data_IF_372298395215
#
_entry.id   IF_372298395215
#
_cell.length_a   1.000
_cell.length_b   1.000
_cell.length_c   1.000
_cell.angle_alpha   90.00
_cell.angle_beta   90.00
_cell.angle_gamma   90.00
#
_symmetry.space_group_name_H-M   'P 1'
#
loop_
_entity.id
_entity.type
_entity.pdbx_description
1 polymer ?
#
# COMPACT_ATOMS: atom_id res chain seq x y z
N UNK A 1 10.07 -7.47 -14.03
CA UNK A 1 10.78 -6.44 -14.07
C UNK A 1 10.25 -4.85 -14.10
N UNK A 2 9.67 -4.11 -12.85
CA UNK A 2 9.29 -2.97 -12.92
C UNK A 2 10.27 -2.04 -13.15
N UNK A 3 10.05 -0.97 -14.11
CA UNK A 3 10.94 -0.08 -14.71
C UNK A 3 12.26 0.73 -13.55
N UNK A 4 12.96 0.35 -14.13
CA UNK A 4 14.49 0.52 -13.40
C UNK A 4 14.43 2.03 -13.27
N UNK A 5 13.97 2.44 -12.06
CA UNK A 5 14.66 3.88 -11.81
C UNK A 5 14.10 4.57 -10.81
N UNK A 6 14.83 5.08 -9.92
CA UNK A 6 14.69 5.59 -8.18
C UNK A 6 13.54 5.31 -7.54
N UNK A 7 12.68 4.80 -8.08
CA UNK A 7 11.19 4.53 -7.55
C UNK A 7 10.71 3.31 -7.09
N UNK A 8 11.50 2.16 -6.73
CA UNK A 8 11.74 1.29 -6.35
C UNK A 8 12.29 1.04 -5.03
N UNK A 9 11.73 0.16 -4.30
CA UNK A 9 12.78 -0.49 -2.81
C UNK A 9 13.43 -1.41 -3.11
N UNK A 10 14.70 -0.68 -2.41
CA UNK A 10 16.14 -1.44 -2.80
C UNK A 10 16.86 -1.74 -1.50
N UNK A 11 18.63 -1.97 -1.77
CA UNK A 11 19.22 -2.47 -0.82
C UNK A 11 19.44 -1.32 -0.03
N UNK A 12 19.10 -0.17 -0.16
CA UNK A 12 19.83 0.90 0.62
C UNK A 12 18.68 1.58 1.30
N UNK A 13 17.42 0.94 1.50
CA UNK A 13 16.32 1.53 2.13
C UNK A 13 16.51 1.25 3.43
N UNK A 14 15.76 1.73 4.45
CA UNK A 14 14.87 1.75 5.93
C UNK A 14 13.69 1.70 5.87
N UNK A 15 13.03 0.18 5.83
CA UNK A 15 11.69 0.30 5.94
C UNK A 15 10.74 0.48 7.33
N UNK A 16 9.74 0.93 7.61
CA UNK A 16 8.84 1.37 8.65
C UNK A 16 8.40 0.27 8.84
N UNK A 17 8.67 -0.72 9.62
CA UNK A 17 8.19 -2.22 9.89
C UNK A 17 7.23 -1.73 11.22
N UNK A 18 6.03 -1.24 11.03
CA UNK A 18 4.85 -1.50 11.98
C UNK A 18 3.71 -1.74 11.96
N UNK A 19 3.69 -2.98 10.96
CA UNK A 19 1.98 -3.29 10.13
C UNK A 19 2.48 -4.63 10.69
N UNK A 20 1.38 -5.07 11.20
CA UNK A 20 1.68 -6.33 12.07
C UNK A 20 1.57 -6.94 11.17
N UNK A 21 2.71 -8.52 11.35
CA UNK A 21 3.17 -9.77 10.52
C UNK A 21 1.82 -10.35 10.13
N UNK A 22 1.12 -10.45 10.83
CA UNK A 22 -0.05 -11.59 10.60
C UNK A 22 -0.82 -11.05 9.39
N UNK A 23 -1.10 -9.90 8.76
CA UNK A 23 -1.58 -9.01 8.03
C UNK A 23 -0.62 -9.02 6.57
N UNK A 24 -1.46 -9.39 5.38
CA UNK A 24 -0.39 -9.71 4.31
C UNK A 24 0.22 -8.26 4.11
N UNK A 25 -0.31 -7.46 4.44
CA UNK A 25 0.41 -5.98 3.95
C UNK A 25 1.54 -6.34 5.09
N UNK A 26 1.68 -6.16 6.19
CA UNK A 26 3.00 -6.47 6.85
C UNK A 26 3.57 -7.07 6.67
N UNK A 27 3.56 -8.85 6.24
CA UNK A 27 4.08 -9.91 6.06
C UNK A 27 4.85 -9.55 4.61
N UNK A 28 3.95 -9.49 3.57
CA UNK A 28 4.48 -9.52 2.04
C UNK A 28 5.37 -8.35 1.57
N UNK A 29 4.62 -6.82 1.90
CA UNK A 29 4.87 -6.26 1.18
C UNK A 29 5.96 -5.10 2.16
N UNK A 30 6.22 -5.12 3.95
CA UNK A 30 6.68 -4.73 4.79
C UNK A 30 8.20 -5.79 4.23
N UNK A 31 7.70 -6.95 5.08
CA UNK A 31 8.85 -7.55 5.74
C UNK A 31 9.46 -8.72 3.93
N UNK A 32 8.16 -9.04 3.46
CA UNK A 32 8.92 -10.11 2.46
C UNK A 32 9.23 -9.45 1.03
N UNK A 33 9.22 -8.02 1.13
CA UNK A 33 9.41 -7.14 -0.05
C UNK A 33 11.08 -6.69 0.01
N UNK A 34 11.58 -6.31 1.42
CA UNK A 34 12.44 -6.01 2.09
C UNK A 34 13.58 -6.94 2.25
N UNK A 35 12.81 -8.28 2.48
CA UNK A 35 13.83 -9.28 2.87
C UNK A 35 14.06 -9.96 1.26
N UNK A 36 13.44 -9.55 -0.59
CA UNK A 36 13.73 -9.77 -1.36
C UNK A 36 14.54 -8.62 -2.03
N UNK A 37 14.41 -7.54 -1.64
CA UNK A 37 15.28 -6.04 -1.77
C UNK A 37 16.53 -6.23 -1.42
N UNK A 38 16.96 -6.54 -0.20
CA UNK A 38 17.98 -6.52 0.85
C UNK A 38 18.12 -5.37 1.63
N UNK A 39 17.00 -4.66 1.70
CA UNK A 39 16.71 -3.65 2.35
C UNK A 39 16.51 -3.81 3.88
N UNK A 40 16.80 -2.72 4.94
CA UNK A 40 16.67 -2.94 6.20
C UNK A 40 15.36 -2.70 6.55
N UNK A 41 14.92 -3.04 7.61
CA UNK A 41 13.54 -2.94 8.29
C UNK A 41 13.78 -2.58 9.44
N UNK A 42 13.20 -1.89 10.35
CA UNK A 42 13.20 -1.15 11.38
C UNK A 42 11.36 -1.75 11.91
N UNK A 43 11.76 -2.56 12.84
CA UNK A 43 11.05 -3.38 13.55
C UNK A 43 9.91 -2.27 14.91
N UNK A 44 8.74 -1.67 14.85
CA UNK A 44 8.04 -1.65 16.02
C UNK A 44 7.35 -2.24 16.36
N UNK A 45 7.49 -2.20 17.67
CA UNK A 45 6.49 -3.35 17.91
C UNK A 45 4.90 -3.00 18.62
N UNK A 46 4.52 -1.34 18.71
CA UNK A 46 3.54 -0.77 18.72
C UNK A 46 3.83 0.64 18.24
N UNK A 47 2.57 0.87 17.59
CA UNK A 47 2.95 2.29 17.34
C UNK A 47 2.31 3.16 17.61
N UNK A 48 3.25 4.25 17.90
CA UNK A 48 2.80 5.61 18.80
C UNK A 48 3.03 6.86 17.96
N UNK A 49 2.39 7.77 17.75
CA UNK A 49 2.43 8.57 17.08
C UNK A 49 3.55 9.54 17.14
N UNK A 50 4.28 9.76 18.48
CA UNK A 50 5.21 10.93 18.26
C UNK A 50 6.27 10.12 18.14
N UNK A 51 6.73 8.89 19.11
CA UNK A 51 7.83 7.67 19.16
C UNK A 51 8.14 7.21 17.82
N UNK A 52 7.28 6.94 16.82
CA UNK A 52 6.92 6.69 15.74
C UNK A 52 7.90 7.81 14.71
N UNK A 53 7.43 9.00 14.79
CA UNK A 53 8.27 9.83 14.26
C UNK A 53 9.80 10.05 14.42
N UNK A 54 9.61 10.28 15.74
CA UNK A 54 11.23 10.19 16.47
C UNK A 54 12.00 9.30 15.60
N UNK A 55 11.07 8.17 15.59
CA UNK A 55 11.94 7.37 15.29
C UNK A 55 12.22 6.80 13.64
N UNK A 56 11.53 7.27 12.89
CA UNK A 56 12.15 7.78 11.92
C UNK A 56 13.13 8.85 11.51
N UNK A 57 12.88 10.01 11.85
CA UNK A 57 14.19 10.63 12.01
C UNK A 57 15.35 10.09 12.39
N UNK A 58 15.25 9.41 13.47
CA UNK A 58 16.40 8.81 14.32
C UNK A 58 17.35 8.09 13.57
N UNK A 59 16.56 6.98 12.52
CA UNK A 59 17.07 5.87 11.96
C UNK A 59 17.10 5.94 10.37
N UNK A 60 16.85 7.12 10.04
CA UNK A 60 16.87 7.39 8.43
C UNK A 60 15.96 6.83 7.62
N UNK A 61 14.94 5.98 8.00
CA UNK A 61 13.75 5.27 7.33
C UNK A 61 13.15 6.50 6.07
N UNK A 62 13.51 5.50 5.01
CA UNK A 62 12.91 6.43 3.88
C UNK A 62 12.55 5.60 3.23
N UNK A 63 11.07 4.53 3.39
CA UNK A 63 10.04 3.87 3.00
C UNK A 63 8.93 3.97 4.54
N UNK A 64 7.69 4.36 3.75
CA UNK A 64 6.81 4.30 5.45
C UNK A 64 5.64 3.65 4.54
N UNK A 65 5.32 2.61 5.04
CA UNK A 65 3.74 1.65 4.65
C UNK A 65 2.78 1.81 5.63
N UNK A 66 1.64 2.24 5.59
CA UNK A 66 0.93 2.40 6.78
C UNK A 66 -1.07 2.59 6.06
N UNK A 67 -1.93 2.53 6.95
CA UNK A 67 -2.94 3.04 6.99
C UNK A 67 -3.32 4.44 6.86
N UNK A 68 -4.38 4.83 6.24
CA UNK A 68 -5.08 6.18 6.49
C UNK A 68 -5.13 6.83 8.28
N UNK A 69 -5.28 5.83 8.71
CA UNK A 69 -5.43 6.13 10.14
C UNK A 69 -4.08 6.83 10.92
N UNK A 70 -2.74 5.95 10.28
CA UNK A 70 -1.28 6.56 11.12
C UNK A 70 -1.14 7.80 10.29
N UNK A 71 -0.95 7.99 8.70
CA UNK A 71 -0.88 8.90 8.47
C UNK A 71 -1.92 10.37 8.97
N UNK A 72 -2.93 9.77 9.81
CA UNK A 72 -3.88 11.17 10.41
C UNK A 72 -3.25 11.67 11.58
N UNK A 73 -2.96 10.32 12.35
CA UNK A 73 -2.37 10.09 13.53
C UNK A 73 -1.16 11.24 13.68
N UNK A 74 0.16 10.99 12.25
CA UNK A 74 1.01 12.04 12.13
C UNK A 74 0.41 13.24 11.79
N UNK A 75 -0.25 13.90 11.20
CA UNK A 75 -0.64 14.72 10.52
C UNK A 75 -1.27 15.73 12.04
N UNK A 76 -2.13 14.58 12.66
CA UNK A 76 -2.18 15.41 14.11
C UNK A 76 -1.41 15.39 15.30
N UNK A 77 -0.32 15.26 15.09
CA UNK A 77 0.52 15.74 16.24
C UNK A 77 0.98 17.10 16.18
N UNK A 78 0.79 17.73 17.21
CA UNK A 78 0.75 18.86 17.30
C UNK A 78 2.65 19.41 17.55
N UNK A 79 3.04 20.66 16.62
CA UNK A 79 4.35 21.57 17.20
C UNK A 79 5.52 20.28 16.82
N UNK A 80 5.53 19.34 16.12
CA UNK A 80 6.51 18.57 15.35
C UNK A 80 7.06 19.10 14.22
N UNK A 81 8.78 19.25 13.73
CA UNK A 81 8.84 19.50 12.79
C UNK A 81 8.62 19.28 11.63
N UNK A 82 8.18 19.66 10.69
CA UNK A 82 8.02 19.42 9.21
C UNK A 82 8.82 18.93 8.36
N UNK A 83 10.34 19.17 8.69
CA UNK A 83 10.93 18.25 8.47
C UNK A 83 11.42 16.85 8.86
N UNK A 84 10.50 16.84 9.78
CA UNK A 84 11.20 15.12 10.81
C UNK A 84 11.08 14.23 9.56
N UNK A 85 10.29 13.90 8.38
CA UNK A 85 10.09 12.97 7.58
C UNK A 85 10.95 13.23 6.39
N UNK A 86 11.85 14.21 5.81
CA UNK A 86 12.47 14.51 4.94
C UNK A 86 13.41 13.32 3.95
N UNK A 87 13.63 12.08 5.24
CA UNK A 87 14.48 11.28 4.61
C UNK A 87 13.32 10.17 3.65
N UNK A 88 12.17 10.32 4.05
CA UNK A 88 10.89 9.45 3.56
C UNK A 88 10.81 9.79 2.26
N UNK A 89 11.27 8.80 1.05
CA UNK A 89 11.26 9.19 -0.29
C UNK A 89 9.84 7.97 -0.66
N UNK A 90 9.16 7.28 0.08
CA UNK A 90 8.48 6.62 -0.60
C UNK A 90 7.18 6.66 0.87
N UNK A 91 5.91 7.11 0.67
CA UNK A 91 4.93 6.95 1.62
C UNK A 91 3.84 6.59 0.64
N UNK A 92 3.43 5.14 1.54
CA UNK A 92 2.39 4.50 0.69
C UNK A 92 1.18 4.42 2.03
N UNK A 93 -0.26 4.73 1.41
CA UNK A 93 -1.12 4.36 2.26
C UNK A 93 -2.15 3.14 1.43
N UNK A 94 -2.55 2.43 2.52
CA UNK A 94 -3.11 1.35 2.23
C UNK A 94 -4.42 0.53 2.89
N UNK A 95 -4.40 -0.42 2.62
CA UNK A 95 -5.58 -1.30 3.80
C UNK A 95 -6.71 -0.79 3.76
N UNK A 96 -7.08 0.46 3.21
CA UNK A 96 -8.43 1.28 3.25
C UNK A 96 -8.46 2.15 2.12
N UNK A 97 -9.43 2.82 1.57
CA UNK A 97 -9.54 4.37 1.09
C UNK A 97 -9.07 5.77 1.54
N UNK A 98 -7.98 5.91 1.03
CA UNK A 98 -7.50 6.93 1.94
C UNK A 98 -8.37 8.73 1.33
N UNK A 99 -8.79 9.09 2.56
CA UNK A 99 -9.61 10.01 2.60
C UNK A 99 -8.56 11.60 1.97
N UNK A 100 -9.11 12.24 1.16
CA UNK A 100 -8.46 13.27 0.87
C UNK A 100 -8.11 14.05 1.52
N UNK A 101 -8.81 14.66 2.59
CA UNK A 101 -8.18 15.10 3.67
C UNK A 101 -6.90 14.98 4.69
N UNK A 102 -7.05 13.41 4.61
CA UNK A 102 -5.45 13.16 5.47
C UNK A 102 -4.61 13.13 3.98
N UNK A 103 -4.73 13.00 2.85
CA UNK A 103 -3.56 13.16 2.14
C UNK A 103 -2.86 14.46 2.01
N UNK A 104 -4.22 15.74 2.16
CA UNK A 104 -4.34 16.72 2.31
C UNK A 104 -2.92 17.38 3.23
N UNK A 105 -3.76 16.92 5.09
CA UNK A 105 -3.21 17.43 6.00
C UNK A 105 -1.60 16.53 5.88
N UNK A 106 -1.30 15.55 5.15
CA UNK A 106 -0.30 15.33 5.43
C UNK A 106 1.47 15.68 4.39
N UNK A 107 0.36 16.08 3.46
CA UNK A 107 1.44 16.72 2.99
C UNK A 107 1.85 18.31 2.87
N UNK A 108 0.30 18.97 3.22
CA UNK A 108 0.76 20.46 3.81
C UNK A 108 1.15 20.91 5.02
N UNK A 109 1.00 19.48 5.94
CA UNK A 109 2.21 19.56 7.09
C UNK A 109 3.75 19.01 6.92
N UNK A 110 3.95 17.74 6.13
CA UNK A 110 5.18 17.04 5.63
C UNK A 110 5.69 17.48 4.32
N UNK A 111 5.03 18.43 3.76
CA UNK A 111 5.38 18.11 2.21
C UNK A 111 5.60 16.56 1.04
N UNK A 112 4.83 16.03 1.96
CA UNK A 112 4.90 14.83 1.34
C UNK A 112 3.86 13.98 0.89
N UNK A 113 3.72 13.56 -0.57
CA UNK A 113 2.28 13.20 -1.21
C UNK A 113 2.24 11.98 -1.14
N UNK A 114 1.12 10.83 -0.63
CA UNK A 114 0.71 9.83 -0.68
C UNK A 114 0.24 8.48 -1.87
N UNK A 115 1.34 7.61 -1.77
CA UNK A 115 0.83 6.67 -3.32
C UNK A 115 -0.61 5.70 -2.43
N UNK A 116 -1.22 5.58 -2.82
CA UNK A 116 -2.34 4.98 -2.39
C UNK A 116 -2.96 3.72 -3.38
N UNK A 117 -2.31 3.09 -3.01
CA UNK A 117 -2.13 1.48 -3.36
C UNK A 117 -3.65 0.73 -2.98
N UNK A 118 -3.96 -0.15 -4.10
CA UNK A 118 -4.98 -1.18 -3.66
C UNK A 118 -4.85 -2.86 -3.95
N UNK A 119 -4.95 -3.18 -2.86
CA UNK A 119 -4.92 -5.26 -2.77
C UNK A 119 -5.79 -5.60 -1.79
N UNK A 120 -5.74 -6.92 -1.79
CA UNK A 120 -6.39 -7.64 -1.36
C UNK A 120 -5.88 -8.88 -0.41
N UNK A 121 -6.33 -9.36 0.56
CA UNK A 121 -5.46 -10.52 0.69
C UNK A 121 -5.23 -11.69 -0.12
N UNK A 122 -6.26 -12.13 -0.66
CA UNK A 122 -6.71 -13.31 -1.60
C UNK A 122 -6.07 -12.56 -3.25
N UNK A 123 -5.19 -11.91 -2.92
CA UNK A 123 -4.29 -11.14 -4.53
C UNK A 123 -2.72 -10.81 -3.84
N UNK A 124 -2.55 -11.24 -2.68
CA UNK A 124 -1.22 -11.67 -2.07
C UNK A 124 -0.05 -10.69 -1.86
N UNK A 125 -0.38 -9.23 -1.27
CA UNK A 125 -1.97 -8.41 -1.57
C UNK A 125 -1.90 -7.17 -2.60
N UNK A 126 -0.90 -6.83 -3.28
CA UNK A 126 -1.42 -5.85 -4.40
C UNK A 126 -1.97 -6.33 -5.79
N UNK A 127 -2.81 -5.53 -5.64
CA UNK A 127 -3.38 -5.83 -7.47
C UNK A 127 -2.84 -4.40 -8.61
N UNK A 128 -3.03 -3.45 -7.66
CA UNK A 128 -2.72 -1.92 -8.19
C UNK A 128 -1.22 -0.82 -7.46
N UNK A 129 -0.70 -0.30 -8.36
CA UNK A 129 -0.01 0.66 -7.54
C UNK A 129 -0.06 2.18 -9.00
N UNK A 130 0.06 3.59 -8.12
CA UNK A 130 0.04 4.52 -8.95
C UNK A 130 1.79 4.68 -9.14
N UNK A 131 2.59 4.49 -8.39
CA UNK A 131 3.82 4.81 -8.66
C UNK A 131 4.31 4.64 -9.88
N UNK A 132 5.27 5.61 -10.35
CA UNK A 132 6.26 5.45 -11.65
C UNK A 132 5.11 5.19 -12.74
N UNK A 133 3.35 5.77 -12.70
CA UNK A 133 2.66 5.51 -13.90
C UNK A 133 2.30 6.83 -14.10
N UNK A 134 2.16 7.91 -13.68
CA UNK A 134 1.82 9.24 -13.85
C UNK A 134 0.34 9.10 -13.75
N UNK A 135 -0.61 8.37 -12.97
CA UNK A 135 -1.92 8.30 -12.39
C UNK A 135 -1.54 9.93 -11.35
N UNK A 136 -3.16 9.88 -11.69
CA UNK A 136 -3.65 11.52 -10.46
C UNK A 136 -3.54 11.21 -9.68
N UNK A 137 -3.96 12.18 -8.77
CA UNK A 137 -3.76 12.06 -7.02
C UNK A 137 -4.89 11.75 -6.66
N UNK A 138 -5.27 10.48 -5.70
CA UNK A 138 -6.19 10.13 -5.74
C UNK A 138 -7.10 8.87 -6.21
N UNK A 139 -6.01 8.60 -7.46
CA UNK A 139 -6.60 7.16 -7.81
C UNK A 139 -5.21 6.04 -7.56
N UNK A 140 -5.73 4.91 -7.55
CA UNK A 140 -5.36 3.72 -7.31
C UNK A 140 -4.09 2.97 -8.30
N UNK A 141 -3.88 3.85 -8.90
CA UNK A 141 -3.28 3.40 -10.25
C UNK A 141 -3.51 2.48 -11.21
N UNK A 142 -2.68 1.59 -11.34
CA UNK A 142 -2.84 0.67 -12.88
C UNK A 142 -2.48 -0.88 -12.13
N UNK A 143 -2.66 -1.46 -12.98
CA UNK A 143 -2.47 -3.11 -12.30
C UNK A 143 -0.96 -3.25 -12.27
N UNK A 144 -0.67 -4.21 -11.37
CA UNK A 144 0.83 -4.62 -11.62
C UNK A 144 1.11 -6.00 -12.24
N UNK A 145 2.38 -5.58 -13.12
CA UNK A 145 2.40 -6.92 -13.91
C UNK A 145 2.03 -7.86 -13.71
N UNK A 146 1.42 -8.61 -14.69
CA UNK A 146 0.88 -10.07 -14.69
C UNK A 146 -0.70 -10.40 -13.91
N UNK A 147 -1.20 -9.05 -13.78
CA UNK A 147 -2.27 -8.72 -12.85
C UNK A 147 -3.31 -7.98 -14.06
N UNK A 148 -4.32 -9.00 -14.63
CA UNK A 148 -5.62 -8.23 -15.14
C UNK A 148 -6.50 -8.34 -14.22
N UNK A 149 -7.42 -6.81 -14.69
CA UNK A 149 -8.41 -6.54 -13.66
C UNK A 149 -9.63 -5.99 -14.86
N UNK A 150 -10.90 -6.61 -14.58
CA UNK A 150 -11.74 -6.15 -15.06
C UNK A 150 -13.00 -5.14 -14.26
N UNK A 151 -13.81 -3.96 -14.26
CA UNK A 151 -15.02 -3.67 -13.55
C UNK A 151 -15.94 -4.03 -14.47
N UNK A 152 -16.76 -5.24 -13.47
CA UNK A 152 -18.01 -5.67 -13.89
C UNK A 152 -19.67 -4.80 -13.59
N UNK A 153 -20.40 -5.04 -14.32
CA UNK A 153 -21.89 -4.98 -13.45
C UNK A 153 -22.39 -6.27 -13.20
N UNK A 154 -23.67 -6.24 -12.64
CA UNK A 154 -24.37 -7.44 -12.12
C UNK A 154 -24.62 -8.97 -12.89
N UNK A 155 -24.29 -8.50 -13.95
CA UNK A 155 -24.29 -9.91 -15.18
C UNK A 155 -23.11 -10.16 -15.56
N UNK A 156 -22.28 -9.48 -14.93
CA UNK A 156 -20.29 -9.88 -15.16
C UNK A 156 -19.93 -9.15 -16.36
N UNK A 157 -20.47 -8.42 -17.15
CA UNK A 157 -20.21 -7.25 -18.36
C UNK A 157 -19.08 -6.44 -18.00
N UNK A 158 -18.20 -5.74 -18.67
CA UNK A 158 -17.34 -4.83 -18.79
C UNK A 158 -18.78 -3.68 -18.45
N UNK A 159 -18.33 -2.67 -17.18
CA UNK A 159 -18.91 -1.65 -16.98
C UNK A 159 -18.20 -0.34 -18.19
N UNK A 160 -18.99 0.92 -18.45
CA UNK A 160 -18.70 2.08 -19.11
C UNK A 160 -17.24 2.40 -18.63
N UNK A 161 -16.58 3.18 -18.97
CA UNK A 161 -15.84 4.25 -18.22
C UNK A 161 -16.27 5.55 -17.59
N UNK A 162 -16.07 5.13 -16.09
CA UNK A 162 -17.11 6.14 -15.37
C UNK A 162 -17.98 5.67 -14.35
N UNK A 163 -18.30 4.17 -14.80
CA UNK A 163 -19.40 3.60 -14.15
C UNK A 163 -18.63 3.17 -12.55
N UNK A 164 -19.13 2.01 -11.47
CA UNK A 164 -19.02 1.76 -10.83
C UNK A 164 -19.55 0.43 -11.01
N UNK A 165 -18.90 -0.75 -10.50
CA UNK A 165 -18.96 -1.87 -10.91
C UNK A 165 -17.83 -2.82 -9.80
N UNK A 166 -17.93 -3.78 -10.00
CA UNK A 166 -17.20 -4.83 -9.14
C UNK A 166 -15.94 -5.33 -10.02
N UNK A 167 -14.95 -5.25 -9.05
CA UNK A 167 -13.02 -5.80 -9.16
C UNK A 167 -13.46 -7.38 -9.45
N UNK A 168 -13.23 -7.40 -10.42
CA UNK A 168 -12.68 -9.16 -11.02
C UNK A 168 -11.26 -8.77 -11.37
N UNK A 169 -10.68 -9.74 -10.52
CA UNK A 169 -8.84 -10.02 -10.68
C UNK A 169 -8.52 -11.20 -11.47
N UNK A 170 -7.44 -11.78 -12.09
CA UNK A 170 -6.63 -12.79 -12.86
C UNK A 170 -5.73 -12.20 -12.84
N UNK A 171 -4.83 -13.38 -12.27
CA UNK A 171 -3.20 -13.31 -12.31
C UNK A 171 -2.54 -14.56 -11.34
N UNK A 172 -1.43 -14.27 -11.44
CA UNK A 172 -0.63 -15.19 -10.55
C UNK A 172 -0.55 -15.06 -8.84
N UNK A 173 -0.53 -14.07 -8.96
CA UNK A 173 -1.04 -13.77 -7.02
C UNK A 173 -1.96 -13.87 -6.86
N UNK A 174 -3.55 -14.24 -7.31
CA UNK A 174 -4.60 -14.76 -7.02
C UNK A 174 -4.37 -16.00 -6.12
N UNK A 175 -4.78 -16.35 -5.25
CA UNK A 175 -4.99 -17.28 -4.02
C UNK A 175 -5.31 -18.30 -4.46
N UNK A 176 -4.96 -19.62 -3.78
CA UNK A 176 -5.75 -20.75 -4.35
C UNK A 176 -7.19 -21.16 -3.57
N UNK A 177 -7.48 -20.29 -2.92
CA UNK A 177 -8.75 -20.41 -2.24
C UNK A 177 -8.34 -20.39 -0.45
N UNK A 178 -9.66 -20.48 0.22
CA UNK A 178 -9.59 -20.28 1.48
C UNK A 178 -9.84 -21.83 2.16
N UNK A 179 -8.75 -21.88 3.09
CA UNK A 179 -8.29 -23.11 4.00
C UNK A 179 -9.75 -24.26 4.61
N UNK A 180 -9.50 -25.28 4.22
CA UNK A 180 -11.21 -25.75 4.52
C UNK A 180 -12.27 -25.28 4.56
N UNK A 181 -12.54 -24.07 3.36
CA UNK A 181 -13.72 -23.93 3.44
C UNK A 181 -14.21 -23.60 1.59
N UNK A 182 -14.59 -24.99 1.02
CA UNK A 182 -14.79 -24.97 -0.31
C UNK A 182 -15.86 -24.05 -0.48
N UNK A 183 -17.18 -23.71 -0.14
CA UNK A 183 -18.03 -23.23 -0.37
C UNK A 183 -18.07 -21.46 -0.09
N UNK A 184 -17.42 -20.87 0.59
CA UNK A 184 -16.18 -19.42 0.48
C UNK A 184 -15.65 -19.25 -0.67
N UNK A 185 -14.57 -20.45 -1.01
CA UNK A 185 -13.76 -20.37 -1.81
C UNK A 185 -14.46 -20.68 -3.50
N UNK A 186 -15.34 -21.13 -3.67
CA UNK A 186 -16.09 -20.99 -5.01
C UNK A 186 -17.75 -20.14 -5.31
N UNK A 187 -17.45 -19.21 -3.72
CA UNK A 187 -18.29 -17.91 -3.96
C UNK A 187 -17.27 -16.80 -4.97
N UNK A 188 -15.97 -17.02 -4.88
CA UNK A 188 -14.95 -16.03 -5.12
C UNK A 188 -14.17 -16.12 -5.59
N UNK A 189 -14.12 -17.55 -5.81
CA UNK A 189 -13.18 -17.97 -7.27
C UNK A 189 -14.03 -18.38 -8.39
N UNK A 190 -14.01 -17.73 -9.89
CA UNK A 190 -14.43 -18.09 -10.85
C UNK A 190 -13.40 -19.45 -12.04
N UNK A 191 -13.90 -20.27 -12.14
CA UNK A 191 -13.30 -20.96 -13.71
C UNK A 191 -13.20 -20.36 -14.56
N UNK A 192 -13.30 -19.18 -14.29
CA UNK A 192 -12.73 -17.90 -15.84
C UNK A 192 -11.12 -17.36 -15.77
#
# INVERSE_FOLDING_TARGET
AIASGGDEQGPDDVVFGVLPLFHIFGLNVVLGVSLFVGSAVLLIERFDPVSGLEAVEKHGVTVVSGPPTMWAAWAGVPGVDPGILSSVRMAISGAAKLPVEVAQAVEAKFGIELDEGYGLTEASPVVTSPRGTGAPSGSIGITVPGVELRIVDAQGEDVLVGDAGEIWLRGPNVFAGYWQDDDATAAVLTDD
#
